data_IF_616582637166
#
_entry.id   IF_616582637166
#
_cell.length_a   1.000
_cell.length_b   1.000
_cell.length_c   1.000
_cell.angle_alpha   90.00
_cell.angle_beta   90.00
_cell.angle_gamma   90.00
#
_symmetry.space_group_name_H-M   'P 1'
#
loop_
_entity.id
_entity.type
_entity.pdbx_description
1 polymer ?
#
# COMPACT_ATOMS: atom_id res chain seq x y z
N UNK A 1 -12.03 -1.41 14.82
CA UNK A 1 -10.86 -0.70 13.99
C UNK A 1 -9.56 -1.34 14.68
N UNK A 2 -8.32 -1.87 14.14
CA UNK A 2 -7.33 -2.77 14.76
C UNK A 2 -6.26 -1.79 15.11
N UNK A 3 -5.58 -1.74 15.91
CA UNK A 3 -4.65 -0.38 16.39
C UNK A 3 -3.63 -0.23 15.22
N UNK A 4 -3.12 -1.31 14.48
CA UNK A 4 -2.50 -0.94 13.23
C UNK A 4 -3.33 -0.20 12.07
N UNK A 5 -4.64 -0.44 11.90
CA UNK A 5 -5.28 0.24 11.36
C UNK A 5 -5.10 1.90 11.60
N UNK A 6 -5.39 1.78 13.39
CA UNK A 6 -4.96 3.44 13.48
C UNK A 6 -3.73 4.18 13.17
N UNK A 7 -2.70 3.35 13.73
CA UNK A 7 -1.19 3.39 13.15
C UNK A 7 -1.27 3.98 11.91
N UNK A 8 -1.59 3.04 10.87
CA UNK A 8 -0.95 3.24 9.55
C UNK A 8 -1.68 4.50 8.96
N UNK A 9 -2.67 4.82 9.67
CA UNK A 9 -3.99 5.80 8.94
C UNK A 9 -3.48 7.58 9.52
N UNK A 10 -2.91 7.16 10.95
CA UNK A 10 -2.28 8.35 12.01
C UNK A 10 -0.74 8.82 11.18
N UNK A 11 -0.55 7.86 10.95
CA UNK A 11 1.33 7.57 9.71
C UNK A 11 1.07 8.49 8.20
N UNK A 12 0.03 8.29 7.65
CA UNK A 12 -0.27 8.82 6.25
C UNK A 12 -0.84 10.44 6.61
N UNK A 13 -1.33 10.44 7.56
CA UNK A 13 -2.16 11.99 7.86
C UNK A 13 -0.83 12.58 8.32
N UNK A 14 -0.11 12.19 9.19
CA UNK A 14 0.84 12.81 9.60
C UNK A 14 1.90 13.78 8.74
N UNK A 15 2.40 12.62 7.53
CA UNK A 15 2.79 12.68 6.44
C UNK A 15 1.94 13.91 5.63
N UNK A 16 0.87 13.67 5.24
CA UNK A 16 0.04 14.74 4.29
C UNK A 16 0.35 15.80 5.24
N UNK A 17 0.18 16.23 6.55
CA UNK A 17 -0.02 17.37 7.02
C UNK A 17 1.04 18.13 7.11
N UNK A 18 2.19 18.08 7.57
CA UNK A 18 3.81 18.00 7.56
C UNK A 18 5.04 18.05 6.33
N UNK A 19 4.23 16.60 5.82
CA UNK A 19 5.86 16.02 4.43
C UNK A 19 5.35 17.08 3.20
N UNK A 20 6.21 16.73 1.89
CA UNK A 20 6.10 17.10 1.01
C UNK A 20 5.61 16.09 0.11
N UNK A 21 4.79 15.99 -1.27
CA UNK A 21 4.18 15.62 -2.38
C UNK A 21 4.72 14.36 -2.63
N UNK A 22 6.06 14.47 -2.52
CA UNK A 22 7.23 13.06 -2.55
C UNK A 22 6.95 11.80 -1.41
N UNK A 23 6.65 12.54 -0.31
CA UNK A 23 6.26 11.89 0.83
C UNK A 23 5.65 11.22 1.18
N UNK A 24 4.29 12.21 1.15
CA UNK A 24 2.51 11.64 0.67
C UNK A 24 2.52 10.35 -0.25
N UNK A 25 3.26 10.63 -1.26
CA UNK A 25 3.11 9.76 -2.61
C UNK A 25 4.13 8.25 -1.92
N UNK A 26 5.29 8.66 -1.53
CA UNK A 26 6.27 7.30 -0.94
C UNK A 26 4.83 6.68 0.04
N UNK A 27 4.05 7.27 1.13
CA UNK A 27 3.09 7.02 2.00
C UNK A 27 1.68 5.80 0.92
N UNK A 28 1.72 6.42 0.00
CA UNK A 28 0.16 5.59 -0.77
C UNK A 28 0.97 4.24 -1.57
N UNK A 29 2.18 5.09 -2.19
CA UNK A 29 2.59 3.47 -2.88
C UNK A 29 2.59 2.21 -2.60
N UNK A 30 3.25 1.82 -1.39
CA UNK A 30 2.82 0.92 -0.85
C UNK A 30 1.57 -0.36 -0.55
N UNK A 31 0.34 0.49 -0.83
CA UNK A 31 -0.94 0.28 -0.64
C UNK A 31 -1.37 -0.30 -2.57
N UNK A 32 -1.21 1.03 -3.09
CA UNK A 32 -1.52 0.70 -4.44
C UNK A 32 -0.83 -0.52 -5.56
N UNK A 33 0.48 -0.13 -5.16
CA UNK A 33 1.45 -1.42 -5.89
C UNK A 33 1.25 -2.53 -5.10
N UNK A 34 1.69 -3.06 -3.80
CA UNK A 34 1.29 -4.33 -3.45
C UNK A 34 0.27 -4.82 -3.51
N UNK A 35 -1.17 -4.16 -3.34
CA UNK A 35 -2.20 -4.97 -4.10
C UNK A 35 -2.65 -5.11 -5.32
N UNK A 36 -1.84 -4.31 -6.57
CA UNK A 36 -1.87 -5.05 -7.88
C UNK A 36 -1.12 -5.82 -8.15
N UNK A 37 -0.02 -5.84 -7.30
CA UNK A 37 0.92 -7.28 -7.18
C UNK A 37 0.43 -8.43 -6.69
N UNK A 38 -0.46 -8.55 -5.73
CA UNK A 38 -0.66 -9.50 -4.87
C UNK A 38 -2.04 -10.26 -6.08
N UNK A 39 -3.04 -9.09 -6.42
CA UNK A 39 -4.18 -9.44 -7.12
C UNK A 39 -3.88 -9.99 -9.06
N UNK A 40 -2.67 -9.56 -9.56
CA UNK A 40 -2.37 -9.85 -10.55
C UNK A 40 -1.89 -11.12 -10.34
N UNK A 41 -0.76 -11.97 -9.28
CA UNK A 41 -0.52 -13.17 -8.47
C UNK A 41 -1.37 -14.27 -8.70
N UNK A 42 -2.61 -13.75 -7.64
CA UNK A 42 -3.74 -14.89 -7.91
C UNK A 42 -4.26 -14.76 -9.11
N UNK A 43 -4.47 -13.68 -9.91
CA UNK A 43 -5.32 -13.80 -10.62
C UNK A 43 -4.92 -15.35 -11.57
N UNK A 44 -3.24 -15.33 -11.55
CA UNK A 44 -2.27 -16.21 -12.03
C UNK A 44 -2.58 -17.38 -11.49
N UNK A 45 -2.68 -17.89 -10.62
CA UNK A 45 -2.44 -18.77 -9.48
C UNK A 45 -3.93 -19.29 -9.58
N UNK A 46 -5.20 -18.68 -10.15
CA UNK A 46 -6.40 -19.50 -10.27
C UNK A 46 -7.42 -18.90 -9.22
N UNK A 47 -8.52 -17.77 -9.59
CA UNK A 47 -9.52 -17.57 -8.65
C UNK A 47 -10.48 -19.00 -7.73
N UNK A 48 -10.78 -18.62 -6.55
CA UNK A 48 -11.37 -19.80 -6.09
C UNK A 48 -13.01 -19.22 -6.33
N UNK A 49 -13.43 -20.12 -7.30
CA UNK A 49 -14.90 -19.76 -7.94
C UNK A 49 -15.49 -20.17 -6.85
N UNK A 50 -15.73 -20.92 -5.87
CA UNK A 50 -16.82 -21.24 -5.17
C UNK A 50 -16.99 -20.01 -3.82
N UNK A 51 -15.74 -19.10 -4.21
CA UNK A 51 -16.61 -17.78 -3.24
C UNK A 51 -15.86 -16.42 -3.52
N UNK A 52 -17.01 -16.13 -3.86
CA UNK A 52 -17.41 -14.85 -4.77
C UNK A 52 -16.81 -13.65 -4.13
N UNK A 53 -16.94 -13.62 -2.85
CA UNK A 53 -15.92 -12.45 -2.84
C UNK A 53 -14.65 -12.03 -2.66
N UNK A 54 -13.95 -13.09 -2.67
CA UNK A 54 -12.28 -13.13 -2.56
C UNK A 54 -12.59 -13.51 -4.77
N UNK A 55 -13.43 -13.84 -5.32
CA UNK A 55 -12.93 -13.69 -6.60
C UNK A 55 -13.58 -12.33 -6.74
N UNK A 56 -14.23 -11.35 -6.54
CA UNK A 56 -14.49 -10.04 -6.86
C UNK A 56 -13.10 -8.96 -6.21
N UNK A 57 -12.60 -9.61 -5.63
CA UNK A 57 -11.20 -8.93 -4.57
C UNK A 57 -10.20 -8.88 -5.35
N UNK A 58 -10.04 -10.33 -5.65
CA UNK A 58 -9.22 -10.46 -6.92
C UNK A 58 -9.25 -9.65 -8.44
N UNK A 59 -10.61 -10.14 -9.22
CA UNK A 59 -10.74 -9.26 -10.38
C UNK A 59 -10.77 -7.31 -10.20
N UNK A 60 -10.78 -7.09 -9.11
CA UNK A 60 -10.64 -5.59 -8.85
C UNK A 60 -9.34 -5.20 -8.79
N UNK A 61 -8.33 -5.76 -7.94
CA UNK A 61 -7.18 -5.74 -7.67
C UNK A 61 -5.92 -6.13 -8.95
N UNK A 62 -6.67 -6.69 -9.82
CA UNK A 62 -5.85 -7.45 -11.45
C UNK A 62 -6.47 -6.90 -12.24
N UNK A 63 -6.97 -5.69 -12.20
CA UNK A 63 -7.84 -5.32 -13.44
C UNK A 63 -6.63 -4.24 -13.85
N UNK A 64 -7.13 -4.15 -14.95
CA UNK A 64 -6.06 -3.04 -15.67
C UNK A 64 -6.70 -1.83 -15.25
N UNK A 65 -7.09 -0.78 -15.04
CA UNK A 65 -7.58 0.21 -14.16
C UNK A 65 -6.32 0.44 -12.86
N UNK A 66 -6.59 -0.88 -12.11
CA UNK A 66 -5.89 -0.16 -10.86
C UNK A 66 -4.74 -0.61 -11.27
N UNK A 67 -3.82 -1.53 -12.24
CA UNK A 67 -2.47 -1.85 -12.30
C UNK A 67 -1.77 -0.22 -13.10
N UNK A 68 -2.76 0.22 -13.78
CA UNK A 68 -2.59 1.69 -14.44
C UNK A 68 -2.38 2.57 -13.67
N UNK A 69 -3.43 2.14 -12.35
CA UNK A 69 -2.60 3.38 -11.19
C UNK A 69 -1.62 3.56 -10.53
N UNK A 70 -1.41 1.95 -10.30
CA UNK A 70 0.15 1.64 -9.62
C UNK A 70 0.64 1.78 -10.07
N UNK A 71 1.19 1.95 -11.54
CA UNK A 71 2.39 2.29 -12.39
C UNK A 71 2.46 3.76 -12.53
N UNK A 72 1.05 4.67 -12.49
CA UNK A 72 1.20 6.04 -12.51
C UNK A 72 2.16 6.45 -11.46
N UNK A 73 1.34 5.83 -10.10
CA UNK A 73 2.21 6.27 -8.61
C UNK A 73 3.34 6.09 -8.81
N UNK A 74 3.92 5.04 -9.43
CA UNK A 74 5.37 4.64 -9.50
C UNK A 74 6.75 5.35 -10.12
N UNK A 75 5.87 5.83 -11.29
CA UNK A 75 6.28 6.57 -12.04
C UNK A 75 6.45 8.16 -11.47
N UNK A 76 5.68 8.35 -10.71
CA UNK A 76 5.21 9.27 -10.62
C UNK A 76 6.08 9.87 -9.26
N UNK A 77 6.39 8.51 -8.69
CA UNK A 77 8.14 8.55 -7.44
C UNK A 77 9.25 8.81 -7.90
N UNK A 78 9.23 7.96 -9.05
CA UNK A 78 9.97 8.18 -9.93
C UNK A 78 10.80 9.27 -10.42
N UNK A 79 10.12 9.82 -11.17
CA UNK A 79 10.04 11.65 -11.58
C UNK A 79 10.35 12.80 -10.63
N UNK A 80 9.80 12.18 -9.11
CA UNK A 80 9.84 12.96 -7.77
C UNK A 80 10.93 12.93 -7.46
N UNK A 81 12.09 11.72 -7.07
CA UNK A 81 13.30 11.14 -6.60
C UNK A 81 13.89 11.80 -7.35
N UNK A 82 13.80 12.36 -8.81
CA UNK A 82 15.08 13.21 -9.56
C UNK A 82 15.53 14.68 -8.88
N UNK A 83 16.65 14.80 -8.44
CA UNK A 83 17.13 16.09 -8.02
C UNK A 83 17.27 16.10 -6.53
N UNK A 84 16.96 15.30 -6.03
CA UNK A 84 16.67 14.82 -4.57
C UNK A 84 17.78 14.38 -3.89
N UNK A 85 18.34 14.81 -2.91
CA UNK A 85 19.80 14.57 -2.38
C UNK A 85 19.68 13.00 -1.95
N UNK A 86 20.46 12.61 -1.34
CA UNK A 86 20.30 10.88 -0.72
C UNK A 86 20.05 11.00 0.62
N UNK A 87 19.62 12.18 1.56
CA UNK A 87 19.36 11.78 2.54
C UNK A 87 17.63 11.94 2.28
N UNK A 88 17.72 12.68 1.55
CA UNK A 88 15.99 13.14 0.87
C UNK A 88 15.16 11.85 0.41
N UNK A 89 16.14 10.78 -0.46
CA UNK A 89 15.73 9.73 -1.38
C UNK A 89 16.01 8.56 0.15
N UNK A 90 16.54 8.60 0.93
CA UNK A 90 16.59 7.42 1.93
C UNK A 90 15.07 7.83 2.96
N UNK A 91 14.84 9.23 3.17
CA UNK A 91 13.71 9.48 3.67
C UNK A 91 12.35 8.87 3.15
N UNK A 92 12.29 8.98 1.79
CA UNK A 92 11.37 8.50 0.98
C UNK A 92 11.52 6.94 1.25
N UNK A 93 12.44 6.08 1.40
CA UNK A 93 12.45 4.74 1.38
C UNK A 93 12.09 4.30 2.34
N UNK A 94 12.78 4.93 3.73
CA UNK A 94 11.96 4.30 5.09
C UNK A 94 10.68 5.05 5.48
N UNK A 95 10.25 6.18 4.85
CA UNK A 95 8.71 5.69 4.79
C UNK A 95 7.63 4.75 3.79
N UNK A 96 8.15 4.59 2.51
CA UNK A 96 7.99 3.36 1.96
C UNK A 96 7.70 1.66 2.56
N UNK A 97 9.21 1.91 3.02
CA UNK A 97 9.01 0.92 3.80
C UNK A 97 8.09 0.90 4.99
N UNK A 98 8.04 1.54 5.93
CA UNK A 98 7.13 2.00 6.92
C UNK A 98 5.75 1.64 6.51
N UNK A 99 5.37 1.96 5.84
CA UNK A 99 4.12 1.81 5.12
C UNK A 99 4.09 0.43 4.56
N UNK A 100 4.84 -0.01 3.64
CA UNK A 100 4.51 -1.42 3.19
C UNK A 100 5.14 -2.56 4.41
N UNK A 101 5.35 -2.36 6.12
CA UNK A 101 5.32 -2.98 7.08
C UNK A 101 3.93 -2.94 7.61
N UNK A 102 3.07 -1.65 7.79
CA UNK A 102 1.93 -1.42 7.62
C UNK A 102 0.68 -2.56 7.16
N UNK A 103 0.74 -2.33 5.88
CA UNK A 103 0.23 -3.52 5.13
C UNK A 103 0.49 -5.00 5.52
N UNK A 104 1.90 -5.38 5.75
CA UNK A 104 1.96 -6.40 6.20
C UNK A 104 0.90 -6.92 7.25
N UNK A 105 0.78 -5.56 8.57
CA UNK A 105 0.34 -5.86 9.67
C UNK A 105 -0.68 -5.94 9.73
N UNK A 106 -1.38 -4.97 8.54
CA UNK A 106 -3.28 -5.24 8.22
C UNK A 106 -3.81 -6.35 7.89
N UNK A 107 -2.86 -6.92 7.18
CA UNK A 107 -3.08 -8.55 6.92
C UNK A 107 -3.22 -9.42 7.97
N UNK A 108 -2.25 -9.40 9.04
CA UNK A 108 -1.86 -10.16 10.08
C UNK A 108 -2.80 -10.18 11.00
N UNK A 109 -3.07 -9.14 11.38
CA UNK A 109 -4.43 -8.27 11.98
C UNK A 109 -6.01 -8.70 12.07
N UNK A 110 -6.04 -8.49 10.25
CA UNK A 110 -7.29 -8.90 9.81
C UNK A 110 -7.18 -10.85 9.95
N UNK A 111 -6.14 -11.28 9.84
CA UNK A 111 -5.99 -12.51 9.69
C UNK A 111 -6.36 -13.16 11.58
N UNK A 112 -5.60 -12.81 12.64
CA UNK A 112 -5.85 -13.15 13.94
C UNK A 112 -7.05 -12.51 14.54
N UNK A 113 -7.59 -11.97 13.37
CA UNK A 113 -8.89 -11.07 14.77
C UNK A 113 -8.40 -10.25 15.40
N UNK A 114 -7.47 -9.36 15.32
CA UNK A 114 -6.84 -9.04 16.68
C UNK A 114 -8.37 -7.39 17.30
N UNK A 115 -7.94 -7.15 18.23
CA UNK A 115 -9.18 -6.10 18.82
C UNK A 115 -8.24 -5.13 20.30
N UNK A 116 -8.48 -4.22 20.42
CA UNK A 116 -7.78 -3.49 21.45
C UNK A 116 -7.77 -4.80 22.61
N UNK A 117 -7.08 -4.73 23.41
CA UNK A 117 -6.98 -5.46 24.45
C UNK A 117 -6.93 -5.06 25.73
N UNK A 118 -7.60 -3.71 25.76
CA UNK A 118 -8.57 -2.77 26.94
C UNK A 118 -9.52 -1.87 26.64
#
# INVERSE_FOLDING_TARGET
MFIIDWAYTDHMLSNAHSGTIAEIAATLLPCSWGYAEIGQTLETRGKPMNQPLYCRWIEMYSSTEFGELAEWLRSFMDRTALGLSDAQRDRLTEIFVTNSKYEYLFWDAAYRMEDWSV
#
